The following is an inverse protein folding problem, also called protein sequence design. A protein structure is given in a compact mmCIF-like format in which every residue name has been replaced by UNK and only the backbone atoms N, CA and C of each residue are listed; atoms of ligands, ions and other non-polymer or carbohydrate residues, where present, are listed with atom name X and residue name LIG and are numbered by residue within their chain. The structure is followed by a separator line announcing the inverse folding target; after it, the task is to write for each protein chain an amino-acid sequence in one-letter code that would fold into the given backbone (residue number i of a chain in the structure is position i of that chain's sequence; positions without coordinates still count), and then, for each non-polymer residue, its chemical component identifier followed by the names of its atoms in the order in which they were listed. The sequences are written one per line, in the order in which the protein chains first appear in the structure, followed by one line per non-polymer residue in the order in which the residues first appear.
data_IF_089576431719
#
_entry.id   IF_089576431719
#
_cell.length_a   1.000
_cell.length_b   1.000
_cell.length_c   1.000
_cell.angle_alpha   90.00
_cell.angle_beta   90.00
_cell.angle_gamma   90.00
#
_symmetry.space_group_name_H-M   'P 1'
#
loop_
_entity.id
_entity.type
_entity.pdbx_description
1 polymer ?
#
# COMPACT_ATOMS: atom_id res chain seq x y z
N UNK A 1 0.30 -1.21 -27.61
CA UNK A 1 -0.60 -0.16 -26.84
C UNK A 1 -2.18 -0.09 -25.94
N UNK A 2 -1.77 0.28 -24.99
CA UNK A 2 -2.58 -0.26 -23.73
C UNK A 2 -3.45 0.38 -23.68
N UNK A 3 -4.82 -0.09 -23.15
CA UNK A 3 -6.15 0.80 -23.64
C UNK A 3 -6.58 0.38 -22.19
N UNK A 4 -6.39 2.06 -21.60
CA UNK A 4 -6.48 1.84 -19.87
C UNK A 4 -8.59 2.51 -20.12
N UNK A 5 -9.28 1.96 -19.74
CA UNK A 5 -10.53 1.95 -18.96
C UNK A 5 -10.63 2.90 -17.78
N UNK A 6 -11.48 3.51 -17.40
CA UNK A 6 -11.71 4.40 -15.68
C UNK A 6 -12.99 2.55 -14.99
N UNK A 7 -12.40 2.49 -14.44
CA UNK A 7 -13.87 1.45 -13.79
C UNK A 7 -14.07 2.16 -12.45
N UNK A 8 -15.92 2.03 -12.33
CA UNK A 8 -16.50 2.73 -11.29
C UNK A 8 -15.99 2.18 -9.82
N UNK A 9 -16.22 3.19 -8.96
CA UNK A 9 -16.00 2.77 -7.22
C UNK A 9 -16.48 1.22 -7.09
N UNK A 10 -17.41 1.22 -7.32
CA UNK A 10 -18.68 0.23 -7.48
C UNK A 10 -17.91 -0.85 -7.67
N UNK A 11 -17.42 -0.54 -8.77
CA UNK A 11 -17.01 -2.36 -9.60
C UNK A 11 -15.66 -2.66 -8.95
N UNK A 12 -14.47 -1.41 -8.25
CA UNK A 12 -13.55 -1.87 -7.56
C UNK A 12 -13.32 -1.91 -6.27
N UNK A 13 -15.12 -1.75 -5.88
CA UNK A 13 -14.70 -1.84 -4.22
C UNK A 13 -14.18 -2.98 -3.36
N UNK A 14 -14.68 -4.44 -4.06
CA UNK A 14 -14.58 -5.65 -3.22
C UNK A 14 -12.95 -4.98 -2.94
N UNK A 15 -11.95 -5.19 -4.31
CA UNK A 15 -10.43 -5.25 -4.25
C UNK A 15 -9.76 -4.04 -3.51
N UNK A 16 -10.79 -2.51 -3.07
CA UNK A 16 -10.00 -1.54 -2.31
C UNK A 16 -10.20 -2.39 -0.80
N UNK A 17 -11.71 -2.74 -0.58
CA UNK A 17 -11.87 -3.41 1.39
C UNK A 17 -10.88 -4.29 0.79
N UNK A 18 -10.51 -4.96 0.36
CA UNK A 18 -9.50 -6.05 0.67
C UNK A 18 -8.06 -5.29 1.12
N UNK A 19 -7.35 -4.20 0.80
CA UNK A 19 -6.56 -3.53 0.76
C UNK A 19 -6.68 -2.99 2.18
N UNK A 20 -7.88 -2.20 2.48
CA UNK A 20 -8.06 -1.40 3.84
C UNK A 20 -8.11 -2.95 4.52
N UNK A 21 -8.60 -4.00 5.02
CA UNK A 21 -8.14 -4.87 5.55
C UNK A 21 -6.39 -5.25 5.74
N UNK A 22 -5.85 -5.45 4.86
CA UNK A 22 -4.46 -5.43 4.83
C UNK A 22 -3.84 -4.33 5.76
N UNK A 23 -4.14 -3.40 5.22
CA UNK A 23 -3.62 -2.33 6.03
C UNK A 23 -4.02 -2.22 7.49
N UNK A 24 -5.13 -2.34 8.37
CA UNK A 24 -5.63 -2.45 9.27
C UNK A 24 -4.63 -3.92 10.07
N UNK A 25 -4.29 -4.64 9.49
CA UNK A 25 -3.75 -5.82 9.88
C UNK A 25 -2.44 -5.17 10.49
N UNK A 26 -1.47 -4.34 9.50
CA UNK A 26 -0.21 -3.91 9.70
C UNK A 26 -0.35 -3.19 10.58
N UNK A 27 -1.60 -1.83 10.46
CA UNK A 27 -1.24 -1.47 11.77
C UNK A 27 -1.51 -2.12 13.13
N UNK A 28 -1.76 -2.60 13.27
CA UNK A 28 -2.27 -3.52 14.46
C UNK A 28 -0.78 -4.48 15.16
N UNK A 29 -0.12 -4.80 13.80
CA UNK A 29 1.36 -5.25 14.00
C UNK A 29 2.09 -3.64 14.32
N UNK A 30 2.21 -3.38 13.52
CA UNK A 30 2.95 -1.94 14.20
C UNK A 30 2.91 -1.35 15.51
N UNK A 31 1.53 -1.26 15.88
CA UNK A 31 1.41 -0.68 17.18
C UNK A 31 2.30 -1.49 18.57
N UNK A 32 2.47 -2.73 18.40
CA UNK A 32 3.67 -3.19 18.94
C UNK A 32 5.04 -2.96 18.75
N UNK A 33 5.56 -2.29 17.93
CA UNK A 33 6.78 -1.53 17.78
C UNK A 33 6.67 -0.22 17.85
N UNK A 34 5.41 0.63 18.65
CA UNK A 34 5.30 2.07 18.99
C UNK A 34 5.53 2.70 17.22
N UNK A 35 4.96 2.12 16.18
CA UNK A 35 5.00 2.90 15.30
C UNK A 35 3.53 2.88 14.93
N UNK A 36 2.85 4.00 14.02
CA UNK A 36 1.35 4.37 13.70
C UNK A 36 1.44 5.02 12.66
N UNK A 37 0.44 4.66 11.69
CA UNK A 37 0.75 5.23 10.26
C UNK A 37 -1.09 5.78 10.34
N UNK A 38 -1.02 6.70 9.10
CA UNK A 38 -2.48 7.06 8.88
C UNK A 38 -2.68 6.59 7.01
N UNK A 39 -3.54 5.93 6.44
CA UNK A 39 -3.65 6.07 5.06
C UNK A 39 -4.45 6.69 4.31
N UNK A 40 -4.43 7.08 2.75
CA UNK A 40 -5.01 7.69 2.28
C UNK A 40 -4.88 7.02 0.56
N UNK A 41 -6.10 6.85 0.23
CA UNK A 41 -6.16 6.49 -1.00
C UNK A 41 -5.81 7.35 -1.91
N UNK A 42 -4.51 7.54 -3.29
CA UNK A 42 -4.64 9.06 -3.83
C UNK A 42 -4.82 8.60 -5.47
N UNK A 43 -4.64 9.29 -6.45
CA UNK A 43 -5.00 9.17 -7.92
C UNK A 43 -6.23 9.22 -8.16
N UNK A 44 -6.34 8.29 -9.31
CA UNK A 44 -7.46 7.80 -9.65
C UNK A 44 -8.65 7.18 -8.80
N UNK A 45 -8.05 6.80 -7.69
CA UNK A 45 -8.82 5.95 -6.79
C UNK A 45 -9.63 7.11 -5.61
N UNK A 46 -8.61 7.96 -5.19
CA UNK A 46 -9.33 9.28 -4.62
C UNK A 46 -10.82 9.65 -5.21
N UNK A 47 -10.79 9.58 -6.44
CA UNK A 47 -11.87 10.24 -7.33
C UNK A 47 -12.88 9.35 -7.80
N UNK A 48 -13.25 8.17 -6.76
CA UNK A 48 -14.07 7.17 -7.16
C UNK A 48 -13.82 6.62 -8.46
N UNK A 49 -12.38 6.67 -9.43
CA UNK A 49 -12.55 6.23 -10.58
C UNK A 49 -11.27 5.33 -10.26
N UNK A 50 -11.00 4.39 -11.04
CA UNK A 50 -9.79 3.21 -10.96
C UNK A 50 -9.14 2.93 -12.31
N UNK A 51 -8.10 3.09 -12.45
CA UNK A 51 -7.94 2.79 -14.40
C UNK A 51 -7.62 1.37 -13.81
N UNK A 52 -7.44 0.50 -15.37
CA UNK A 52 -7.24 -0.67 -15.35
C UNK A 52 -7.14 -0.77 -17.09
N UNK A 53 -6.30 -2.15 -17.47
CA UNK A 53 -6.17 -2.72 -18.49
C UNK A 53 -6.72 -3.83 -19.33
N UNK A 54 -8.00 -3.80 -19.60
CA UNK A 54 -8.52 -4.75 -19.89
C UNK A 54 -8.19 -5.79 -20.95
N UNK A 55 -7.31 -4.98 -22.03
CA UNK A 55 -6.90 -5.84 -23.16
C UNK A 55 -5.40 -6.31 -23.25
N UNK A 56 -4.55 -5.84 -21.81
CA UNK A 56 -3.21 -5.95 -21.71
C UNK A 56 -3.28 -6.88 -20.75
N UNK A 57 -4.28 -7.41 -19.92
CA UNK A 57 -4.49 -8.14 -18.69
C UNK A 57 -3.81 -8.02 -17.51
N UNK A 58 -3.64 -6.30 -17.30
CA UNK A 58 -3.42 -5.83 -16.44
C UNK A 58 -4.60 -5.42 -15.54
N UNK A 59 -4.81 -5.85 -14.11
CA UNK A 59 -6.02 -5.22 -13.49
C UNK A 59 -6.14 -3.98 -13.04
N UNK A 60 -6.81 -3.90 -11.39
CA UNK A 60 -6.97 -2.57 -11.20
C UNK A 60 -5.71 -2.30 -10.56
N UNK A 61 -5.25 -0.81 -10.54
CA UNK A 61 -3.98 -0.68 -10.10
C UNK A 61 -4.62 0.79 -8.75
N UNK A 62 -3.60 0.39 -7.34
CA UNK A 62 -4.32 1.45 -6.57
C UNK A 62 -2.71 2.49 -5.98
N UNK A 63 -3.18 3.48 -5.64
CA UNK A 63 -1.96 4.34 -5.42
C UNK A 63 -2.27 4.72 -3.60
N UNK A 64 -1.37 4.05 -2.79
CA UNK A 64 -1.74 4.53 -0.97
C UNK A 64 -0.42 5.29 -0.73
N UNK A 65 -0.91 6.34 0.02
CA UNK A 65 0.20 7.64 0.64
C UNK A 65 -0.05 6.64 2.38
N UNK A 66 1.35 5.91 2.98
CA UNK A 66 1.48 5.91 4.47
C UNK A 66 1.66 6.75 4.84
N UNK A 67 1.27 7.61 6.16
CA UNK A 67 1.66 8.45 6.76
C UNK A 67 2.48 8.41 7.96
N UNK A 68 3.91 7.63 8.20
CA UNK A 68 4.17 6.77 9.30
C UNK A 68 4.42 7.51 10.47
N UNK A 69 4.31 7.35 11.66
CA UNK A 69 4.87 8.13 13.02
C UNK A 69 5.57 7.53 13.21
N UNK A 70 6.88 7.92 14.03
CA UNK A 70 7.73 6.91 14.87
C UNK A 70 8.48 7.71 15.72
N UNK A 71 9.55 7.49 16.55
CA UNK A 71 10.39 7.93 17.34
C UNK A 71 11.77 8.06 16.51
N UNK A 72 12.02 9.13 15.93
CA UNK A 72 13.46 9.43 15.10
C UNK A 72 14.83 9.13 15.98
N UNK A 73 14.96 8.89 17.54
CA UNK A 73 15.55 8.69 18.16
C UNK A 73 15.71 6.72 18.41
N UNK A 74 14.52 6.70 17.55
CA UNK A 74 14.61 4.83 17.72
C UNK A 74 15.02 3.77 16.18
N UNK A 75 14.29 5.11 15.56
CA UNK A 75 14.45 4.02 14.17
C UNK A 75 14.67 5.65 13.21
N UNK A 76 15.41 4.86 11.72
CA UNK A 76 15.99 6.08 11.00
C UNK A 76 14.51 5.50 9.50
N UNK A 77 14.63 6.17 8.59
CA UNK A 77 13.70 6.04 7.72
C UNK A 77 13.47 4.83 6.74
N UNK A 78 15.19 4.09 6.37
CA UNK A 78 15.68 3.46 6.13
C UNK A 78 14.96 2.40 6.78
N UNK A 79 15.24 2.10 7.73
CA UNK A 79 14.77 0.80 8.83
C UNK A 79 12.93 0.59 8.97
N UNK A 80 12.66 2.16 9.22
CA UNK A 80 11.00 2.11 8.88
C UNK A 80 10.04 1.38 7.64
N UNK A 81 11.30 1.54 6.59
CA UNK A 81 10.78 1.08 5.11
C UNK A 81 10.75 -0.09 4.89
N UNK A 82 11.65 -1.23 5.91
CA UNK A 82 12.11 -2.30 6.22
C UNK A 82 10.76 -3.12 7.28
N UNK A 83 10.69 -2.07 8.31
CA UNK A 83 10.07 -2.54 8.94
C UNK A 83 8.36 -2.60 8.39
N UNK A 84 8.05 -1.81 7.49
CA UNK A 84 6.93 -1.53 6.99
C UNK A 84 6.84 -2.82 5.71
N UNK A 85 7.39 -3.27 5.05
CA UNK A 85 7.35 -3.91 4.27
C UNK A 85 7.28 -5.42 4.75
N UNK A 86 7.95 -5.60 6.39
CA UNK A 86 8.14 -7.27 6.72
C UNK A 86 6.75 -7.39 7.12
N UNK A 87 5.93 -5.95 8.05
CA UNK A 87 4.93 -6.55 8.38
C UNK A 87 3.66 -6.56 7.15
N UNK A 88 4.00 -6.11 6.03
CA UNK A 88 2.91 -6.05 5.30
C UNK A 88 3.19 -7.66 4.79
N UNK A 89 4.18 -8.00 4.35
CA UNK A 89 4.35 -9.54 4.13
C UNK A 89 3.94 -9.97 5.45
N UNK A 90 3.74 -10.32 6.37
CA UNK A 90 3.22 -11.09 7.23
C UNK A 90 1.80 -11.57 7.00
N UNK A 91 0.74 -10.19 6.59
CA UNK A 91 -0.44 -10.19 5.78
C UNK A 91 -0.59 -10.42 4.22
N UNK A 92 0.18 -9.98 3.95
CA UNK A 92 -0.18 -9.93 2.21
C UNK A 92 -0.59 -11.32 1.77
N UNK A 93 0.11 -12.38 1.85
CA UNK A 93 -0.03 -13.54 1.68
C UNK A 93 -1.33 -14.77 1.70
N UNK A 94 -1.93 -14.19 2.86
CA UNK A 94 -3.71 -14.72 3.11
C UNK A 94 -4.77 -14.47 2.44
N UNK A 95 -4.05 -12.88 1.69
CA UNK A 95 -5.19 -12.59 0.55
C UNK A 95 -4.62 -12.75 -0.76
N UNK A 96 -3.95 -13.57 -0.76
CA UNK A 96 -3.80 -14.26 -2.09
C UNK A 96 -2.57 -13.07 -2.92
N UNK A 97 -1.85 -12.29 -2.18
CA UNK A 97 -1.02 -11.54 -2.88
C UNK A 97 0.37 -12.08 -2.50
N UNK A 98 1.67 -11.75 -3.59
CA UNK A 98 2.90 -11.99 -3.64
C UNK A 98 3.78 -10.58 -2.04
N UNK A 99 4.94 -11.25 -2.05
CA UNK A 99 5.60 -10.32 -1.46
C UNK A 99 5.90 -8.84 -1.87
N UNK A 100 6.14 -7.91 -0.84
CA UNK A 100 6.54 -6.79 -1.63
C UNK A 100 6.98 -6.90 -2.11
N UNK A 101 7.27 -5.94 -3.28
CA UNK A 101 8.39 -5.86 -4.31
C UNK A 101 8.90 -4.14 -4.00
N UNK A 102 10.05 -4.05 -3.64
CA UNK A 102 10.80 -2.47 -3.54
C UNK A 102 11.22 -2.04 -4.14
N UNK A 103 11.43 -0.87 -4.82
CA UNK A 103 11.44 0.39 -5.16
C UNK A 103 12.17 1.88 -4.47
N UNK A 104 12.31 2.58 -5.09
CA UNK A 104 12.87 3.37 -4.90
C UNK A 104 12.06 4.62 -3.68
N UNK A 105 10.97 4.61 -4.17
CA UNK A 105 9.83 5.71 -3.17
C UNK A 105 8.82 5.04 -3.24
N UNK A 106 8.54 3.76 -3.75
CA UNK A 106 7.37 3.06 -3.28
C UNK A 106 7.69 1.82 -3.33
N UNK A 107 6.94 0.78 -2.41
CA UNK A 107 6.86 -0.76 -2.02
C UNK A 107 5.51 -1.29 -2.96
N UNK A 108 5.82 -2.32 -3.53
CA UNK A 108 4.28 -2.80 -4.04
C UNK A 108 4.18 -3.81 -4.16
N UNK A 109 2.38 -4.38 -3.97
CA UNK A 109 2.01 -5.71 -3.49
C UNK A 109 1.05 -6.25 -4.85
N UNK A 110 1.21 -7.53 -5.49
CA UNK A 110 0.56 -7.77 -6.38
C UNK A 110 -0.30 -9.40 -6.28
N UNK A 111 -1.50 -8.75 -6.48
CA UNK A 111 -2.22 -10.15 -6.80
C UNK A 111 -1.95 -10.57 -8.23
N UNK A 112 -1.53 -11.88 -8.40
CA UNK A 112 -1.31 -12.75 -9.70
C UNK A 112 -1.98 -13.62 -10.15
N UNK A 113 -3.05 -13.82 -10.99
CA UNK A 113 -3.53 -15.19 -11.48
C UNK A 113 -2.46 -16.03 -12.07
N UNK A 114 -2.11 -16.73 -11.83
CA UNK A 114 -0.59 -17.67 -12.38
C UNK A 114 -0.99 -18.06 -13.54
N UNK A 115 -2.63 -18.71 -13.81
CA UNK A 115 -2.82 -19.58 -14.90
C UNK A 115 -2.92 -18.77 -15.65
N UNK A 116 -3.32 -17.79 -15.57
CA UNK A 116 -3.91 -16.48 -16.58
C UNK A 116 -2.78 -15.61 -17.17
N UNK A 117 -1.57 -15.82 -16.41
CA UNK A 117 -0.36 -15.09 -16.29
C UNK A 117 -1.17 -13.12 -16.09
N UNK A 118 -1.92 -13.22 -15.61
CA UNK A 118 -2.89 -12.08 -15.34
C UNK A 118 -2.23 -11.25 -13.95
N UNK A 119 -2.29 -9.91 -13.84
CA UNK A 119 -2.15 -9.34 -12.46
C UNK A 119 -3.71 -8.76 -12.35
N UNK A 120 -4.39 -8.79 -11.40
CA UNK A 120 -5.78 -9.46 -11.27
C UNK A 120 -5.72 -8.00 -10.52
N UNK A 121 -4.88 -7.40 -9.30
CA UNK A 121 -4.71 -5.84 -8.92
C UNK A 121 -3.41 -5.84 -8.67
N UNK A 122 -2.59 -4.58 -8.09
CA UNK A 122 -1.77 -3.82 -7.35
C UNK A 122 -2.05 -2.93 -6.88
N UNK A 123 -1.10 -2.42 -5.58
CA UNK A 123 -1.38 -1.46 -5.27
C UNK A 123 0.07 -0.60 -4.50
N UNK A 124 0.36 0.36 -4.94
CA UNK A 124 2.21 0.99 -5.05
C UNK A 124 1.50 1.68 -3.45
N UNK A 125 2.72 1.41 -2.26
CA UNK A 125 2.38 1.81 -1.35
C UNK A 125 3.84 2.98 -1.54
N UNK A 126 3.28 4.52 -0.85
CA UNK A 126 4.67 5.64 -0.85
C UNK A 126 4.18 5.51 0.67
N UNK A 127 6.00 5.57 1.47
CA UNK A 127 5.54 6.19 2.26
C UNK A 127 6.23 7.60 2.84
N UNK A 128 5.46 8.34 4.18
CA UNK A 128 5.65 9.51 4.12
C UNK A 128 6.26 9.76 5.49
N UNK A 129 7.35 10.20 5.82
CA UNK A 129 7.73 9.49 7.25
C UNK A 129 7.45 11.02 8.07
N UNK A 130 6.83 10.71 9.36
CA UNK A 130 6.82 11.86 10.45
C UNK A 130 7.01 11.12 11.55
N UNK A 131 8.22 11.71 12.44
CA UNK A 131 8.45 11.55 13.58
C UNK A 131 8.37 13.12 14.10
N UNK A 132 8.41 12.58 15.31
CA UNK A 132 8.28 13.80 16.84
C UNK A 132 9.83 13.89 17.04
N UNK A 133 10.53 15.00 17.40
CA UNK A 133 11.23 15.71 17.90
C UNK A 133 10.98 15.52 19.73
N UNK A 134 11.93 15.59 20.48
CA UNK A 134 12.27 15.71 21.73
C UNK A 134 11.09 16.77 22.53
N UNK A 135 10.75 17.60 21.82
CA UNK A 135 9.74 18.43 22.27
C UNK A 135 8.19 17.77 21.87
N UNK A 136 7.93 16.76 21.52
CA UNK A 136 6.76 16.25 21.16
C UNK A 136 6.23 16.60 19.66
N UNK A 137 6.91 18.01 19.04
CA UNK A 137 6.17 18.21 17.76
C UNK A 137 6.90 17.61 16.45
N UNK A 138 5.51 16.88 15.60
CA UNK A 138 5.60 16.64 14.45
C UNK A 138 6.77 17.16 13.40
N UNK A 139 7.73 16.26 12.97
CA UNK A 139 8.75 17.03 11.44
C UNK A 139 8.58 16.27 10.48
N UNK A 140 8.59 16.62 9.14
CA UNK A 140 7.77 15.62 7.88
C UNK A 140 9.17 16.01 7.11
#
# INVERSE_FOLDING_TARGET
MYNFEYVSKKEAAPAKNELIEIINEVQDILRNKDISFQFQFIGSSSRNMITCDRKSNIGYDFDVNLDVFYDDDRYDPGEIKHIMMDAFNLVVRRYGYGYCEDSTRVFTIKKIDHWRSKILQSCDFAIVNNYTNKAGAVLQ
#
